data_IF_589367965158
#
_entry.id   IF_589367965158
#
_cell.length_a   1.000
_cell.length_b   1.000
_cell.length_c   1.000
_cell.angle_alpha   90.00
_cell.angle_beta   90.00
_cell.angle_gamma   90.00
#
_symmetry.space_group_name_H-M   'P 1'
#
loop_
_entity.id
_entity.type
_entity.pdbx_description
1 polymer ?
#
# COMPACT_ATOMS: atom_id res chain seq x y z
N UNK A 1 2.78 -2.73 10.31
CA UNK A 1 2.88 -1.58 10.77
C UNK A 1 2.08 -0.82 9.70
N UNK A 2 0.97 -0.18 9.79
CA UNK A 2 0.35 0.76 8.63
C UNK A 2 1.60 1.80 8.13
N UNK A 3 1.48 2.17 6.48
CA UNK A 3 2.05 2.57 5.64
C UNK A 3 1.19 3.61 5.21
N UNK A 4 1.86 4.42 4.16
CA UNK A 4 1.80 5.47 2.87
C UNK A 4 0.77 6.71 3.80
N UNK A 5 -0.48 7.29 2.73
CA UNK A 5 -1.25 8.72 3.20
C UNK A 5 -2.27 8.14 3.97
N UNK A 6 -2.94 7.26 3.95
CA UNK A 6 -4.15 6.93 4.60
C UNK A 6 -4.08 7.51 6.70
N UNK A 7 -4.95 7.67 7.02
CA UNK A 7 -5.00 7.68 8.27
C UNK A 7 -6.38 7.24 8.98
N UNK A 8 -6.09 6.45 10.24
CA UNK A 8 -7.46 6.02 10.64
C UNK A 8 -8.52 7.27 11.93
N UNK A 9 -9.29 7.62 11.67
CA UNK A 9 -9.85 8.53 12.43
C UNK A 9 -9.46 8.83 14.24
N UNK A 10 -9.04 9.79 14.14
CA UNK A 10 -8.39 9.72 16.02
C UNK A 10 -7.63 8.90 16.13
N UNK A 11 -6.69 8.41 16.06
CA UNK A 11 -5.59 7.59 15.80
C UNK A 11 -4.22 8.28 15.32
N UNK A 12 -2.81 7.94 16.22
CA UNK A 12 -1.70 8.43 15.94
C UNK A 12 -1.51 8.05 14.61
N UNK A 13 -0.94 9.33 14.22
CA UNK A 13 -0.71 9.46 12.43
C UNK A 13 0.20 8.43 12.00
N UNK A 14 0.03 7.22 11.07
CA UNK A 14 0.88 6.55 10.45
C UNK A 14 0.62 6.91 9.22
N UNK A 15 1.50 7.74 8.74
CA UNK A 15 1.91 8.29 7.39
C UNK A 15 3.45 8.65 7.42
N UNK A 16 3.63 8.48 5.82
CA UNK A 16 4.94 8.30 5.40
C UNK A 16 5.21 9.40 4.04
N UNK A 17 3.62 9.74 3.28
CA UNK A 17 3.67 10.36 2.19
C UNK A 17 2.76 11.43 2.56
N UNK A 18 2.89 12.66 2.02
CA UNK A 18 2.05 14.09 2.04
C UNK A 18 1.04 14.17 0.89
N UNK A 19 -0.21 15.05 1.24
CA UNK A 19 -0.99 14.88 -0.24
C UNK A 19 -0.44 16.09 -1.31
N UNK A 20 0.95 16.29 -0.88
CA UNK A 20 1.43 17.10 -2.21
C UNK A 20 2.36 16.04 -2.89
N UNK A 21 2.39 14.42 -2.38
CA UNK A 21 3.60 13.49 -3.08
C UNK A 21 2.26 12.18 -3.25
N UNK A 22 1.24 11.96 -2.79
CA UNK A 22 0.33 11.30 -3.60
C UNK A 22 -1.31 11.77 -3.38
N UNK A 23 -2.29 11.90 -3.88
CA UNK A 23 -2.86 12.08 -4.47
C UNK A 23 -3.50 12.82 -5.64
N UNK A 24 -4.70 13.38 -5.55
CA UNK A 24 -5.48 14.05 -7.16
C UNK A 24 -4.30 15.57 -7.01
N UNK A 25 -3.68 15.45 -7.94
CA UNK A 25 -2.58 16.43 -8.60
C UNK A 25 -1.37 16.37 -8.00
N UNK A 26 -0.96 14.79 -6.55
CA UNK A 26 0.36 15.16 -6.45
C UNK A 26 1.27 14.78 -7.28
N UNK A 27 2.11 15.91 -6.82
CA UNK A 27 3.80 15.81 -7.74
C UNK A 27 4.68 14.47 -7.78
N UNK A 28 4.59 13.22 -7.08
CA UNK A 28 4.69 12.01 -7.38
C UNK A 28 3.63 11.34 -7.84
N UNK A 29 3.14 11.12 -7.23
CA UNK A 29 1.66 10.16 -7.94
C UNK A 29 -0.02 11.19 -8.12
N UNK A 30 -0.09 11.48 -9.24
CA UNK A 30 -1.62 11.98 -9.41
C UNK A 30 -2.69 10.99 -9.42
N UNK A 31 -3.14 10.58 -8.59
CA UNK A 31 -4.20 9.70 -8.54
C UNK A 31 -4.94 9.89 -9.33
N UNK A 32 -5.22 10.81 -10.00
CA UNK A 32 -6.22 11.04 -11.16
C UNK A 32 -5.57 10.82 -12.75
N UNK A 33 -4.67 9.96 -12.24
CA UNK A 33 -3.99 10.01 -14.05
C UNK A 33 -3.11 8.10 -13.37
N UNK A 34 -3.42 6.95 -14.38
CA UNK A 34 -2.48 5.53 -13.90
C UNK A 34 -1.39 5.99 -13.31
N UNK A 35 -1.17 4.80 -12.68
CA UNK A 35 0.04 4.84 -12.26
C UNK A 35 0.87 3.21 -12.02
N UNK A 36 1.99 3.28 -11.52
CA UNK A 36 2.26 2.05 -11.88
C UNK A 36 2.66 1.35 -10.10
N UNK A 37 1.93 0.31 -10.04
CA UNK A 37 1.83 -0.43 -8.34
C UNK A 37 3.13 -1.50 -8.70
N UNK A 38 4.33 -1.65 -7.92
CA UNK A 38 5.00 -3.09 -7.55
C UNK A 38 5.14 -3.02 -6.34
N UNK A 39 5.09 -4.45 -6.05
CA UNK A 39 5.06 -5.17 -4.90
C UNK A 39 5.73 -6.21 -4.70
N UNK A 40 6.87 -6.34 -3.66
CA UNK A 40 8.14 -7.44 -4.11
C UNK A 40 8.20 -7.87 -2.51
N UNK A 41 8.30 -9.57 -2.51
CA UNK A 41 8.80 -10.28 -1.23
C UNK A 41 10.08 -10.69 -1.05
N UNK A 42 10.99 -10.12 -0.96
CA UNK A 42 11.78 -10.38 -0.72
C UNK A 42 12.62 -11.32 0.39
N UNK A 43 13.16 -12.52 0.04
CA UNK A 43 13.42 -13.55 1.17
C UNK A 43 14.86 -13.01 2.23
N UNK A 44 14.76 -13.96 2.74
CA UNK A 44 16.37 -14.28 3.48
C UNK A 44 17.11 -15.15 2.72
N UNK A 45 18.26 -15.86 3.63
CA UNK A 45 18.50 -17.17 3.16
C UNK A 45 18.13 -18.39 3.27
N UNK A 46 17.38 -18.30 4.83
CA UNK A 46 16.42 -19.28 4.79
C UNK A 46 15.29 -19.46 4.14
N UNK A 47 14.90 -18.49 2.87
CA UNK A 47 13.74 -18.76 2.15
C UNK A 47 12.47 -17.63 3.01
N UNK A 48 12.55 -17.43 4.47
CA UNK A 48 11.81 -16.58 5.17
C UNK A 48 11.49 -15.11 4.85
N UNK A 49 9.94 -14.62 4.65
CA UNK A 49 10.24 -13.22 4.12
C UNK A 49 10.60 -12.05 4.88
N UNK A 50 11.69 -11.69 4.23
CA UNK A 50 12.48 -10.25 4.78
C UNK A 50 11.51 -9.30 4.87
N UNK A 51 10.73 -8.56 3.81
CA UNK A 51 9.75 -8.09 3.69
C UNK A 51 8.97 -8.00 2.55
N UNK A 52 8.32 -7.01 2.95
CA UNK A 52 7.19 -6.63 1.73
C UNK A 52 7.62 -5.28 1.59
N UNK A 53 7.77 -5.01 0.20
CA UNK A 53 8.18 -3.75 0.26
C UNK A 53 7.43 -3.55 -1.21
N UNK A 54 6.60 -1.89 -1.49
CA UNK A 54 6.03 -1.39 -2.01
C UNK A 54 6.27 -0.05 -2.75
N UNK A 55 6.24 -0.31 -4.12
CA UNK A 55 7.27 0.76 -4.89
C UNK A 55 5.48 1.89 -5.98
N UNK A 56 5.37 2.83 -5.83
CA UNK A 56 4.31 3.49 -6.66
C UNK A 56 5.27 4.38 -7.55
N UNK A 57 5.18 4.47 -8.82
CA UNK A 57 5.64 5.13 -9.67
C UNK A 57 4.97 5.85 -11.11
N UNK A 58 5.04 6.95 -11.90
CA UNK A 58 3.98 7.59 -12.68
C UNK A 58 4.75 8.38 -13.97
N UNK A 59 4.43 7.87 -14.78
CA UNK A 59 4.96 8.50 -16.07
C UNK A 59 5.08 9.80 -16.17
N UNK A 60 6.37 9.98 -16.41
CA UNK A 60 6.60 11.48 -16.56
C UNK A 60 6.84 12.23 -15.46
N UNK A 61 6.84 11.38 -14.00
CA UNK A 61 6.90 11.39 -12.46
C UNK A 61 8.29 11.14 -12.34
N UNK A 62 9.41 11.72 -11.88
CA UNK A 62 10.72 11.57 -11.21
C UNK A 62 10.66 10.90 -9.66
N UNK A 63 9.95 10.70 -9.03
CA UNK A 63 9.82 10.80 -7.50
C UNK A 63 9.35 9.46 -7.23
N UNK A 64 9.36 8.26 -7.56
CA UNK A 64 8.96 7.19 -6.91
C UNK A 64 8.33 6.83 -5.44
N UNK A 65 7.75 6.17 -4.95
CA UNK A 65 7.17 6.70 -3.58
C UNK A 65 7.61 5.24 -3.04
N UNK A 66 8.14 4.92 -1.96
CA UNK A 66 8.26 3.15 -1.54
C UNK A 66 8.29 3.38 -0.40
N UNK A 67 7.67 2.71 -0.14
CA UNK A 67 7.59 1.56 1.21
C UNK A 67 8.09 0.31 1.74
N UNK A 68 8.76 0.44 2.85
CA UNK A 68 9.28 -0.85 3.36
C UNK A 68 8.16 -1.25 4.31
N UNK A 69 8.26 -2.82 4.91
CA UNK A 69 7.38 -3.86 6.10
C UNK A 69 8.02 -4.30 6.03
N UNK A 70 9.33 -4.63 7.03
CA UNK A 70 10.35 -5.61 7.46
C UNK A 70 10.04 -6.02 9.20
N UNK A 71 8.48 -5.14 9.94
CA UNK A 71 8.60 -5.75 10.85
C UNK A 71 6.90 -5.22 11.00
N UNK A 72 6.30 -7.15 10.95
CA UNK A 72 5.04 -7.62 11.38
C UNK A 72 4.77 -7.87 12.37
N UNK A 73 3.84 -6.92 13.45
CA UNK A 73 3.95 -8.09 15.05
C UNK A 73 2.22 -8.56 14.94
N UNK A 74 1.52 -9.69 15.27
CA UNK A 74 0.36 -9.67 15.58
C UNK A 74 -0.29 -9.68 16.80
N UNK A 75 -1.12 -9.50 16.83
CA UNK A 75 -2.11 -9.23 18.40
C UNK A 75 -1.70 -11.01 19.52
N UNK A 76 -1.01 -10.98 20.52
CA UNK A 76 -0.12 -11.93 21.34
C UNK A 76 0.99 -11.88 20.99
N UNK A 77 1.98 -11.20 20.11
CA UNK A 77 3.24 -11.70 20.27
C UNK A 77 3.81 -12.42 19.06
N UNK A 78 2.44 -12.31 18.48
CA UNK A 78 2.89 -13.68 17.20
C UNK A 78 3.67 -12.62 15.97
N UNK A 79 4.17 -13.77 15.13
CA UNK A 79 5.61 -13.22 14.15
C UNK A 79 4.38 -13.21 12.67
N UNK A 80 4.04 -11.96 12.47
CA UNK A 80 3.20 -12.05 11.10
C UNK A 80 3.61 -12.25 9.87
N UNK A 81 4.95 -11.85 9.69
CA UNK A 81 5.94 -12.05 8.60
C UNK A 81 6.34 -13.50 8.62
N UNK A 82 6.81 -14.49 9.52
CA UNK A 82 6.59 -16.04 9.52
C UNK A 82 5.33 -16.71 9.41
N UNK A 83 4.20 -15.76 9.26
CA UNK A 83 2.98 -16.80 9.19
C UNK A 83 2.53 -16.32 7.33
N UNK A 84 3.17 -14.82 7.15
CA UNK A 84 2.66 -14.58 5.82
C UNK A 84 3.67 -15.09 4.92
N UNK A 85 5.14 -15.55 5.34
CA UNK A 85 5.81 -16.90 4.21
C UNK A 85 5.17 -17.87 3.94
N UNK A 86 4.95 -18.73 5.39
CA UNK A 86 3.45 -20.12 5.27
C UNK A 86 2.51 -19.78 4.25
N UNK A 87 2.04 -18.64 4.25
CA UNK A 87 1.00 -18.47 4.02
C UNK A 87 1.29 -18.04 2.42
N UNK A 88 1.81 -17.46 1.85
CA UNK A 88 2.63 -17.44 0.38
C UNK A 88 2.62 -18.67 -0.13
N UNK A 89 3.83 -19.43 0.47
CA UNK A 89 4.37 -20.43 0.34
C UNK A 89 3.25 -21.64 -0.16
N UNK A 90 2.33 -22.05 0.43
CA UNK A 90 1.40 -22.44 0.18
C UNK A 90 0.27 -22.35 -0.79
N UNK A 91 0.66 -20.83 -1.54
CA UNK A 91 -0.12 -20.64 -2.37
C UNK A 91 -1.42 -19.63 -2.09
N UNK A 92 -1.59 -18.67 -2.75
CA UNK A 92 -2.73 -17.52 -2.48
C UNK A 92 -3.68 -17.36 -4.03
N UNK A 93 -4.40 -17.09 -3.55
CA UNK A 93 -5.61 -16.47 -4.66
C UNK A 93 -5.57 -14.77 -4.85
N UNK A 94 -5.16 -14.26 -5.59
CA UNK A 94 -5.45 -12.79 -5.41
C UNK A 94 -6.91 -11.92 -5.72
N UNK A 95 -7.09 -11.61 -5.12
CA UNK A 95 -8.84 -11.12 -5.23
C UNK A 95 -8.61 -9.82 -5.17
N UNK A 96 -9.83 -8.71 -6.08
CA UNK A 96 -9.96 -7.44 -6.31
C UNK A 96 -11.12 -7.59 -6.38
N UNK A 97 -11.25 -6.24 -5.59
CA UNK A 97 -12.34 -6.07 -5.28
C UNK A 97 -12.70 -4.34 -4.99
N UNK A 98 -14.13 -3.82 -5.30
CA UNK A 98 -14.10 -2.48 -5.52
C UNK A 98 -15.63 -2.39 -4.72
N UNK A 99 -15.02 -1.69 -3.33
CA UNK A 99 -16.57 -1.29 -2.76
C UNK A 99 -16.30 0.36 -2.01
N UNK A 100 -17.73 0.70 -1.27
CA UNK A 100 -17.55 1.37 -0.88
C UNK A 100 -18.54 1.65 0.93
N UNK A 101 -18.37 1.87 1.45
CA UNK A 101 -18.99 2.07 3.16
C UNK A 101 -18.81 3.41 3.63
N UNK A 102 -20.15 3.73 4.44
CA UNK A 102 -20.28 5.06 5.59
C UNK A 102 -18.68 4.77 6.47
N UNK A 103 -18.49 4.17 6.60
CA UNK A 103 -17.44 3.84 7.69
C UNK A 103 -16.01 3.17 6.84
N UNK A 104 -15.62 3.96 6.13
CA UNK A 104 -13.52 4.33 5.25
C UNK A 104 -12.97 4.99 6.41
N UNK A 105 -13.17 6.22 6.83
CA UNK A 105 -12.47 6.92 7.77
C UNK A 105 -11.41 6.25 8.43
N UNK A 106 -11.23 4.56 8.63
CA UNK A 106 -10.32 4.22 9.16
C UNK A 106 -8.86 3.29 8.49
N UNK A 107 -9.26 3.92 6.79
CA UNK A 107 -8.79 4.08 5.95
C UNK A 107 -7.91 5.27 5.68
N UNK A 108 -8.56 6.47 5.39
CA UNK A 108 -8.43 7.28 4.74
C UNK A 108 -8.59 8.73 5.77
N UNK A 109 -9.13 8.36 7.29
CA UNK A 109 -9.43 9.68 7.78
C UNK A 109 -8.16 10.46 8.36
N UNK A 110 -8.72 11.37 8.73
CA UNK A 110 -7.91 12.27 9.13
C UNK A 110 -6.39 12.39 10.19
N UNK A 111 -6.95 11.33 11.30
CA UNK A 111 -6.25 10.83 12.26
C UNK A 111 -6.32 12.07 13.78
N UNK A 112 -5.47 11.79 14.41
CA UNK A 112 -5.34 12.63 15.53
C UNK A 112 -4.65 13.74 15.38
N UNK A 113 -3.83 14.26 14.08
CA UNK A 113 -3.03 15.19 13.92
C UNK A 113 -3.84 15.93 12.94
N UNK A 114 -4.99 15.62 12.50
CA UNK A 114 -6.04 16.21 11.53
C UNK A 114 -5.55 16.80 9.69
N UNK A 115 -4.42 15.66 9.39
CA UNK A 115 -3.75 15.42 8.26
C UNK A 115 -4.04 14.41 7.45
N UNK A 116 -4.54 13.81 7.45
CA UNK A 116 -5.74 12.79 6.30
C UNK A 116 -6.77 13.13 5.59
N UNK A 117 -6.41 12.48 4.07
CA UNK A 117 -7.42 13.41 3.19
C UNK A 117 -9.09 13.43 3.65
N UNK A 118 -9.57 12.76 4.28
CA UNK A 118 -10.73 12.32 4.21
C UNK A 118 -11.38 13.14 5.63
N UNK A 119 -12.38 14.14 5.38
CA UNK A 119 -12.87 14.73 6.69
C UNK A 119 -14.60 13.74 7.25
N UNK A 120 -14.46 13.56 5.93
CA UNK A 120 -16.19 12.98 5.59
C UNK A 120 -16.57 11.40 4.94
N UNK A 121 -17.38 10.44 5.13
CA UNK A 121 -16.88 8.99 4.31
C UNK A 121 -18.27 9.64 3.27
N UNK A 122 -17.71 9.68 1.84
CA UNK A 122 -18.93 10.09 1.15
C UNK A 122 -19.08 8.93 -0.01
N UNK A 123 -19.46 7.61 0.40
CA UNK A 123 -19.93 6.91 -0.77
C UNK A 123 -20.27 7.11 -1.91
N UNK A 124 -21.29 7.91 -2.14
CA UNK A 124 -22.27 8.46 -3.43
C UNK A 124 -21.28 9.49 -4.37
N UNK A 125 -20.05 9.56 -3.77
CA UNK A 125 -19.07 10.25 -4.85
C UNK A 125 -17.95 9.49 -5.25
N UNK A 126 -18.12 7.93 -5.26
CA UNK A 126 -17.20 7.19 -6.18
C UNK A 126 -17.71 6.82 -7.29
N UNK A 127 -16.62 6.73 -7.86
CA UNK A 127 -16.85 6.37 -9.53
C UNK A 127 -17.38 5.11 -9.47
N UNK A 128 -18.27 4.98 -10.78
CA UNK A 128 -18.71 3.11 -10.69
C UNK A 128 -17.90 2.55 -11.38
N UNK A 129 -16.67 2.81 -11.33
CA UNK A 129 -15.79 1.89 -12.13
C UNK A 129 -14.32 2.18 -11.52
N UNK A 130 -13.29 1.25 -10.81
CA UNK A 130 -11.71 1.53 -11.43
C UNK A 130 -11.34 0.74 -12.16
N UNK A 131 -9.93 0.74 -12.44
CA UNK A 131 -9.61 -0.09 -13.32
C UNK A 131 -7.96 -0.60 -13.46
N UNK A 132 -7.93 -2.00 -13.46
CA UNK A 132 -6.91 -2.45 -12.68
C UNK A 132 -6.38 -3.09 -13.88
N UNK A 133 -5.15 -2.95 -14.52
CA UNK A 133 -4.33 -2.99 -15.85
C UNK A 133 -2.88 -3.73 -15.72
N UNK A 134 -2.24 -4.35 -16.87
CA UNK A 134 -0.82 -4.63 -16.61
C UNK A 134 -0.40 -5.92 -16.07
N UNK A 135 -1.30 -6.44 -15.23
CA UNK A 135 -0.66 -7.40 -13.89
C UNK A 135 0.51 -8.31 -14.12
N UNK A 136 1.66 -8.43 -13.67
CA UNK A 136 2.40 -9.53 -14.30
C UNK A 136 3.29 -10.02 -12.91
N UNK A 137 3.34 -11.01 -12.54
CA UNK A 137 4.17 -11.58 -11.55
C UNK A 137 5.59 -11.96 -11.98
N UNK A 138 6.77 -11.85 -11.76
CA UNK A 138 8.24 -11.81 -12.07
C UNK A 138 8.90 -11.65 -10.81
N UNK A 139 10.22 -12.62 -11.17
CA UNK A 139 11.51 -12.88 -10.01
C UNK A 139 11.97 -11.46 -9.50
N UNK A 140 12.10 -11.40 -8.74
CA UNK A 140 12.94 -10.17 -7.94
C UNK A 140 14.33 -10.15 -8.49
N UNK A 141 14.72 -9.40 -9.63
CA UNK A 141 16.22 -9.08 -10.45
C UNK A 141 17.38 -8.69 -9.26
N UNK A 142 17.93 -9.98 -8.87
CA UNK A 142 18.99 -9.03 -8.04
C UNK A 142 19.94 -8.50 -9.14
N UNK A 143 20.72 -7.77 -8.39
CA UNK A 143 21.69 -7.01 -8.76
C UNK A 143 23.09 -7.51 -9.35
N UNK A 144 22.65 -9.09 -9.34
CA UNK A 144 23.67 -9.93 -9.68
C UNK A 144 23.57 -10.44 -11.34
N UNK A 145 22.38 -10.59 -11.82
CA UNK A 145 21.76 -10.73 -12.59
C UNK A 145 21.33 -10.06 -14.32
N UNK A 146 22.33 -8.80 -13.93
CA UNK A 146 22.65 -7.86 -14.99
C UNK A 146 24.05 -7.65 -15.52
#
# INVERSE_FOLDING_TARGET
>A
VARGYGGSLGEPPRRDFASKEYGPGGRCVDTRQPFQVAVSFPTDSEGSLAAMEVTLSQEGKSCPLSLRTDEYRLKGGRDGLAELTEALRAGMTPVISYWNSTDMLWMDGLGADGRGPCVVDAPKACPDYVRFLGFSIEPILSSVDA
#
